data_IF_126540327261
#
_entry.id   IF_126540327261
#
_cell.length_a   1.000
_cell.length_b   1.000
_cell.length_c   1.000
_cell.angle_alpha   90.00
_cell.angle_beta   90.00
_cell.angle_gamma   90.00
#
_symmetry.space_group_name_H-M   'P 1'
#
loop_
_entity.id
_entity.type
_entity.pdbx_description
1 polymer ?
#
# COMPACT_ATOMS: atom_id res chain seq x y z
N UNK A 1 -2.86 7.37 6.90
CA UNK A 1 -1.66 7.96 5.43
C UNK A 1 -0.50 8.38 5.97
N UNK A 2 0.52 7.98 5.22
CA UNK A 2 1.95 8.38 5.66
C UNK A 2 2.78 9.34 4.99
N UNK A 3 3.62 10.45 4.98
CA UNK A 3 3.99 11.36 4.27
C UNK A 3 5.17 11.20 3.72
N UNK A 4 4.98 10.73 2.42
CA UNK A 4 6.71 9.72 1.17
C UNK A 4 7.47 11.20 1.43
N UNK A 5 7.05 12.18 0.49
CA UNK A 5 7.67 13.57 0.09
C UNK A 5 6.75 14.71 0.12
N UNK A 6 6.88 15.69 -0.12
CA UNK A 6 5.68 16.83 0.53
C UNK A 6 4.46 16.38 -0.29
N UNK A 7 4.17 16.15 -1.51
CA UNK A 7 3.12 16.24 -2.17
C UNK A 7 2.64 14.92 -2.07
N UNK A 8 3.48 13.96 -1.61
CA UNK A 8 3.11 11.94 -1.77
C UNK A 8 2.84 11.23 -0.84
N UNK A 9 2.17 10.31 -0.60
CA UNK A 9 1.16 10.23 0.58
C UNK A 9 0.71 8.53 0.41
N UNK A 10 1.22 7.30 1.29
CA UNK A 10 0.94 6.04 1.14
C UNK A 10 -0.53 6.05 1.98
N UNK A 11 -1.00 5.49 1.01
CA UNK A 11 -2.16 5.44 1.89
C UNK A 11 -2.50 3.40 1.79
N UNK A 12 -2.05 2.53 1.18
CA UNK A 12 -2.18 1.33 1.64
C UNK A 12 -2.21 0.68 2.73
N UNK A 13 -2.64 -0.42 2.85
CA UNK A 13 -2.55 -1.44 4.30
C UNK A 13 -1.38 -2.34 4.12
N UNK A 14 -1.06 -2.66 5.15
CA UNK A 14 -0.14 -3.91 6.18
C UNK A 14 -1.04 -5.21 6.66
N UNK A 15 -1.13 -6.36 5.40
CA UNK A 15 -1.79 -6.90 5.97
C UNK A 15 -0.85 -8.27 6.46
N UNK A 16 -1.41 -8.76 7.78
CA UNK A 16 -0.78 -9.59 9.08
C UNK A 16 -1.71 -10.90 8.82
N UNK A 17 -3.12 -10.65 8.57
CA UNK A 17 -3.56 -12.46 9.19
C UNK A 17 -3.30 -13.07 7.19
N UNK A 18 -3.70 -12.60 6.27
CA UNK A 18 -2.92 -13.41 5.53
C UNK A 18 -2.24 -14.51 5.72
N UNK A 19 -2.49 -15.98 5.72
CA UNK A 19 -1.51 -16.94 6.05
C UNK A 19 -0.73 -17.40 4.93
N UNK A 20 -1.35 -17.45 3.29
CA UNK A 20 -0.74 -17.90 2.27
C UNK A 20 -1.16 -16.78 1.10
N UNK A 21 0.28 -16.24 0.74
CA UNK A 21 -0.33 -15.34 -0.63
C UNK A 21 -0.51 -16.48 -1.98
N UNK A 22 -1.45 -15.91 -2.44
CA UNK A 22 -2.22 -16.81 -3.65
C UNK A 22 -2.49 -18.13 -3.17
N UNK A 23 -2.80 -18.24 -1.85
CA UNK A 23 -3.06 -19.73 -1.61
C UNK A 23 -1.92 -20.53 -1.53
N UNK A 24 -0.51 -20.03 -2.16
CA UNK A 24 0.57 -21.34 -1.95
C UNK A 24 1.60 -20.43 -1.15
N UNK A 25 1.98 -19.46 -1.05
CA UNK A 25 3.33 -18.81 -0.13
C UNK A 25 3.14 -18.29 0.87
N UNK A 26 3.78 -18.72 1.91
CA UNK A 26 3.39 -18.61 3.33
C UNK A 26 4.37 -16.97 3.74
N UNK A 27 3.24 -16.00 4.50
CA UNK A 27 3.31 -14.56 4.88
C UNK A 27 4.20 -14.88 6.22
N UNK A 28 5.30 -15.27 6.75
CA UNK A 28 5.48 -15.32 8.36
C UNK A 28 5.48 -13.65 8.44
N UNK A 29 5.44 -12.66 7.69
CA UNK A 29 5.65 -10.78 8.31
C UNK A 29 4.63 -9.99 7.60
N UNK A 30 3.32 -10.63 7.24
CA UNK A 30 2.60 -10.46 6.39
C UNK A 30 2.89 -9.91 5.08
N UNK A 31 2.04 -8.82 4.30
CA UNK A 31 2.52 -8.53 3.15
C UNK A 31 1.92 -6.95 3.15
N UNK A 32 2.36 -6.14 2.47
CA UNK A 32 1.90 -4.58 2.10
C UNK A 32 1.39 -4.85 0.99
N UNK A 33 -0.36 -3.76 0.93
CA UNK A 33 -0.66 -3.85 -0.23
C UNK A 33 -0.77 -1.75 -0.24
N UNK A 34 0.20 -1.58 -1.23
CA UNK A 34 0.68 -0.62 -1.10
C UNK A 34 -0.21 0.75 -2.68
N UNK A 35 -0.59 1.37 -2.04
CA UNK A 35 -1.11 2.28 -2.71
C UNK A 35 -1.04 3.88 -2.53
N UNK A 36 -0.94 4.82 -3.15
CA UNK A 36 0.05 6.24 -3.18
C UNK A 36 -1.38 7.42 -3.46
N UNK A 37 -1.81 8.17 -3.42
CA UNK A 37 -1.76 9.74 -3.30
C UNK A 37 -1.03 10.57 -3.81
N UNK A 38 -1.37 11.57 -5.07
CA UNK A 38 -0.60 12.36 -5.64
C UNK A 38 -1.29 13.59 -5.35
N UNK A 39 -1.15 14.44 -4.47
CA UNK A 39 -1.94 15.88 -4.72
C UNK A 39 -1.23 16.73 -4.77
N UNK A 40 -0.70 17.35 -6.08
CA UNK A 40 -0.55 18.64 -6.77
C UNK A 40 -1.65 19.42 -7.48
N UNK A 41 -1.52 20.57 -8.70
CA UNK A 41 -2.89 20.57 -9.41
C UNK A 41 -3.69 20.35 -10.33
N UNK A 42 -3.56 18.64 -10.05
CA UNK A 42 -4.42 17.83 -10.23
C UNK A 42 -4.26 16.68 -9.23
N UNK A 43 -4.83 15.54 -8.57
CA UNK A 43 -5.06 14.18 -8.08
C UNK A 43 -5.26 13.31 -8.97
N UNK A 44 -3.88 12.36 -8.46
CA UNK A 44 -4.12 10.76 -8.80
C UNK A 44 -3.46 9.93 -7.82
N UNK A 45 -4.49 8.91 -8.01
CA UNK A 45 -4.38 7.68 -7.07
C UNK A 45 -3.37 6.47 -7.82
N UNK A 46 -2.38 5.83 -7.16
CA UNK A 46 -1.78 4.98 -8.00
C UNK A 46 -1.84 3.76 -7.15
N UNK A 47 -1.92 2.37 -8.16
CA UNK A 47 -2.24 1.10 -7.50
C UNK A 47 -3.68 0.86 -6.35
N UNK A 48 -4.00 0.13 -6.72
CA UNK A 48 -5.74 -0.30 -6.09
C UNK A 48 -5.67 -1.72 -6.21
#
# INVERSE_FOLDING_TARGET
MNKVTENVFQIGINDYKTDLFEGQYPLPKGIAYNSYVIIDEKTAVLDT
#
